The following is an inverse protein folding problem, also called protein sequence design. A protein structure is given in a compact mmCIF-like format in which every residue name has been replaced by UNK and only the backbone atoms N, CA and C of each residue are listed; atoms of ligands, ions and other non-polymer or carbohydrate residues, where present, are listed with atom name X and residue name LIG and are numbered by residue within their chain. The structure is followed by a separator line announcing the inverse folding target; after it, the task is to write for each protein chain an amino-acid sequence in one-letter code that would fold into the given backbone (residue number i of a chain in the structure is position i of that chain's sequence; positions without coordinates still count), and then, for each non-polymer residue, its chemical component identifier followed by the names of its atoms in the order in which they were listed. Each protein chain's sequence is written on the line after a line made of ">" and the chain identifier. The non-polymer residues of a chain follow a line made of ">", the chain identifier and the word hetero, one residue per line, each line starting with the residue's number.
data_IF_289887336226
#
_entry.id   IF_289887336226
#
_cell.length_a   1.000
_cell.length_b   1.000
_cell.length_c   1.000
_cell.angle_alpha   90.00
_cell.angle_beta   90.00
_cell.angle_gamma   90.00
#
_symmetry.space_group_name_H-M   'P 1'
#
loop_
_entity.id
_entity.type
_entity.pdbx_description
1 polymer ?
#
# COMPACT_ATOMS: atom_id res chain seq x y z
N UNK A 1 -15.78 -5.03 -15.52
CA UNK A 1 -15.20 -3.98 -16.66
C UNK A 1 -13.93 -4.21 -16.75
N UNK A 2 -13.35 -4.08 -18.27
CA UNK A 2 -12.36 -4.44 -18.76
C UNK A 2 -11.21 -2.89 -18.48
N UNK A 3 -9.81 -3.41 -18.51
CA UNK A 3 -8.99 -2.61 -17.79
C UNK A 3 -8.45 -2.25 -19.57
N UNK A 4 -8.08 -2.88 -20.17
CA UNK A 4 -7.77 -2.36 -22.06
C UNK A 4 -8.96 -2.63 -23.29
N UNK A 5 -9.29 -1.15 -23.31
CA UNK A 5 -10.84 -1.55 -24.03
C UNK A 5 -9.56 -1.78 -25.76
N UNK A 6 -11.04 -1.50 -26.67
CA UNK A 6 -10.73 -1.68 -28.37
C UNK A 6 -9.22 -0.46 -28.40
N UNK A 7 -8.59 -0.91 -29.72
CA UNK A 7 -8.13 0.05 -30.09
C UNK A 7 -6.47 0.47 -29.21
N UNK A 8 -6.15 -0.59 -28.43
CA UNK A 8 -5.34 -0.31 -27.55
C UNK A 8 -5.48 0.89 -26.21
N UNK A 9 -6.82 1.40 -25.73
CA UNK A 9 -7.50 2.90 -25.39
C UNK A 9 -7.44 1.53 -23.50
N UNK A 10 -7.29 2.28 -22.59
CA UNK A 10 -7.00 2.04 -21.42
C UNK A 10 -8.03 3.12 -20.65
N UNK A 11 -9.63 2.00 -20.02
CA UNK A 11 -10.38 2.84 -19.52
C UNK A 11 -9.74 3.23 -18.23
N UNK A 12 -9.29 4.56 -18.04
CA UNK A 12 -9.44 5.25 -17.07
C UNK A 12 -11.01 5.68 -15.85
N UNK A 13 -10.33 5.92 -14.81
CA UNK A 13 -11.41 5.92 -13.67
C UNK A 13 -11.17 5.66 -12.60
N UNK A 14 -12.16 5.52 -11.59
CA UNK A 14 -12.80 5.16 -10.51
C UNK A 14 -13.50 4.32 -10.77
N UNK A 15 -13.29 3.39 -9.62
CA UNK A 15 -13.98 1.60 -9.93
C UNK A 15 -14.84 1.30 -8.47
N UNK A 16 -16.09 1.38 -8.27
CA UNK A 16 -16.35 0.88 -7.14
C UNK A 16 -16.74 -0.98 -7.60
N UNK A 17 -16.54 -1.38 -8.61
CA UNK A 17 -17.18 -2.82 -8.83
C UNK A 17 -16.05 -3.41 -9.12
N UNK A 18 -15.97 -4.95 -9.67
CA UNK A 18 -14.80 -6.24 -10.20
C UNK A 18 -14.32 -5.15 -11.43
N UNK A 19 -13.50 -5.66 -11.79
CA UNK A 19 -12.37 -5.64 -12.94
C UNK A 19 -11.61 -6.27 -13.54
N UNK A 20 -11.57 -6.85 -15.04
CA UNK A 20 -11.74 -7.77 -15.48
C UNK A 20 -9.60 -6.69 -16.00
N UNK A 21 -9.06 -7.27 -15.47
CA UNK A 21 -7.24 -6.94 -15.51
C UNK A 21 -6.37 -7.57 -16.43
N UNK A 22 -7.00 -7.10 -17.71
CA UNK A 22 -6.46 -8.01 -19.50
C UNK A 22 -5.23 -7.00 -19.53
N UNK A 23 -4.22 -6.61 -18.62
CA UNK A 23 -3.22 -6.04 -18.63
C UNK A 23 -2.22 -6.76 -19.86
N UNK A 24 -2.01 -7.98 -20.71
CA UNK A 24 -1.48 -8.66 -21.03
C UNK A 24 -1.97 -8.04 -22.90
N UNK A 25 -2.88 -7.60 -23.12
CA UNK A 25 -3.57 -7.40 -24.34
C UNK A 25 -3.35 -5.67 -24.39
N UNK A 26 -2.29 -5.20 -23.22
CA UNK A 26 -1.99 -3.75 -23.88
C UNK A 26 -0.64 -3.96 -24.59
N UNK A 27 -0.70 -3.31 -25.43
CA UNK A 27 0.40 -2.88 -26.48
C UNK A 27 1.31 -1.80 -25.50
N UNK A 28 2.16 -1.88 -24.77
CA UNK A 28 3.11 -0.99 -24.54
C UNK A 28 3.93 0.03 -25.70
N UNK A 29 4.04 0.85 -26.27
CA UNK A 29 4.83 2.03 -27.13
C UNK A 29 5.90 2.68 -26.27
N UNK A 30 7.23 2.61 -26.91
CA UNK A 30 8.02 3.66 -26.84
C UNK A 30 7.76 4.77 -27.40
N UNK A 31 8.88 5.80 -26.88
CA UNK A 31 8.56 7.54 -27.38
C UNK A 31 8.24 7.74 -28.70
N UNK A 32 8.92 6.75 -29.47
CA UNK A 32 8.03 6.79 -30.72
C UNK A 32 6.80 5.81 -31.72
N UNK A 33 6.03 5.51 -30.66
CA UNK A 33 5.08 4.54 -30.97
C UNK A 33 5.14 3.19 -31.55
N UNK A 34 6.45 2.47 -31.13
CA UNK A 34 7.01 1.34 -31.57
C UNK A 34 6.83 0.37 -30.10
N UNK A 35 6.17 -0.95 -30.83
CA UNK A 35 5.54 -1.52 -29.83
C UNK A 35 7.00 -2.47 -28.93
N UNK A 36 6.76 -1.85 -27.67
CA UNK A 36 7.86 -3.02 -26.53
C UNK A 36 7.24 -4.32 -26.63
N UNK A 37 7.84 -5.26 -26.59
CA UNK A 37 7.19 -6.81 -27.04
C UNK A 37 8.78 -7.50 -25.97
N UNK A 38 7.95 -9.18 -25.03
CA UNK A 38 9.14 -9.59 -24.99
C UNK A 38 9.74 -9.12 -23.33
N UNK A 39 10.82 -9.44 -23.17
CA UNK A 39 11.52 -9.08 -21.72
C UNK A 39 11.41 -7.61 -21.57
N UNK A 40 11.17 -6.76 -22.65
CA UNK A 40 11.24 -5.62 -21.73
C UNK A 40 10.06 -4.91 -21.67
N UNK A 41 8.50 -5.56 -22.40
CA UNK A 41 7.35 -5.59 -21.92
C UNK A 41 7.45 -6.26 -20.28
N UNK A 42 7.89 -7.18 -19.85
CA UNK A 42 7.61 -7.97 -18.70
C UNK A 42 8.33 -6.53 -18.12
N UNK A 43 9.49 -6.49 -18.15
CA UNK A 43 10.28 -5.75 -17.29
C UNK A 43 9.85 -4.29 -16.86
N UNK A 44 9.18 -3.89 -17.65
CA UNK A 44 8.50 -2.59 -17.61
C UNK A 44 6.97 -2.12 -16.25
N UNK A 45 6.41 -4.24 -16.24
CA UNK A 45 5.38 -4.01 -15.51
C UNK A 45 5.80 -3.85 -14.43
N UNK A 46 5.04 -3.29 -13.12
CA UNK A 46 5.50 -3.38 -11.82
C UNK A 46 4.78 -3.88 -10.93
N UNK A 47 4.28 -4.63 -9.55
CA UNK A 47 3.47 -4.76 -8.87
C UNK A 47 3.72 -4.33 -7.43
N UNK A 48 3.23 -4.40 -6.52
CA UNK A 48 3.23 -3.88 -5.46
C UNK A 48 1.80 -4.62 -4.45
N UNK A 49 2.35 -5.00 -3.28
CA UNK A 49 0.96 -5.41 -2.13
C UNK A 49 2.47 -5.13 -1.29
N UNK A 50 1.37 -4.02 -0.19
CA UNK A 50 1.63 -3.85 0.23
C UNK A 50 1.18 -4.22 1.95
N UNK A 51 1.06 -4.06 3.26
CA UNK A 51 -0.02 -4.74 4.23
C UNK A 51 0.25 -4.22 5.72
N UNK A 52 -0.23 -3.61 6.30
CA UNK A 52 0.11 -2.68 7.36
C UNK A 52 -1.15 -3.04 8.61
N UNK A 53 -0.17 -3.96 9.76
CA UNK A 53 -1.10 -4.33 10.74
C UNK A 53 -0.88 -3.75 11.86
N UNK A 54 -1.69 -2.27 12.13
CA UNK A 54 -1.45 -1.65 13.66
C UNK A 54 -2.63 -2.00 14.73
N UNK A 55 -2.02 -2.54 15.90
CA UNK A 55 -2.23 -2.90 17.03
C UNK A 55 -2.12 -1.58 18.09
N UNK A 56 -2.30 -2.08 19.51
CA UNK A 56 -2.43 -0.86 20.59
C UNK A 56 -0.61 -0.95 21.41
N UNK A 57 -0.01 -1.84 20.58
CA UNK A 57 1.37 -2.01 20.92
C UNK A 57 2.63 -2.16 20.10
N UNK A 58 1.96 -2.49 18.78
CA UNK A 58 3.30 -2.99 17.61
C UNK A 58 2.16 -2.10 16.40
N UNK A 59 3.14 -2.30 15.33
CA UNK A 59 3.04 -1.86 14.00
C UNK A 59 3.94 -3.04 13.32
N UNK A 60 3.41 -3.45 12.16
CA UNK A 60 4.04 -4.57 11.43
C UNK A 60 3.67 -3.78 10.07
N UNK A 61 4.26 -3.97 9.15
CA UNK A 61 4.70 -3.42 7.50
C UNK A 61 5.45 -4.25 7.57
N UNK A 62 4.30 -5.12 6.12
CA UNK A 62 5.48 -5.96 5.18
C UNK A 62 4.95 -5.55 3.60
N UNK A 63 5.68 -5.93 2.84
CA UNK A 63 5.88 -5.82 1.15
C UNK A 63 6.09 -7.38 0.45
N UNK A 64 4.94 -7.40 -0.60
CA UNK A 64 6.02 -8.48 -1.75
C UNK A 64 5.33 -7.09 -2.95
N UNK A 65 6.93 -7.12 -3.43
CA UNK A 65 7.05 -6.50 -4.86
C UNK A 65 7.78 -6.95 -5.69
N UNK A 66 7.46 -7.08 -7.09
CA UNK A 66 7.51 -7.04 -8.55
C UNK A 66 8.21 -6.39 -9.20
N UNK A 67 9.24 -6.41 -9.46
CA UNK A 67 9.55 -5.35 -10.77
C UNK A 67 9.68 -5.59 -12.26
N UNK A 68 9.05 -7.23 -12.13
CA UNK A 68 9.16 -7.81 -13.28
C UNK A 68 10.57 -8.43 -13.76
N UNK A 69 11.94 -7.92 -12.90
CA UNK A 69 13.20 -8.76 -13.39
C UNK A 69 13.70 -9.09 -11.99
N UNK A 70 13.80 -8.13 -10.94
CA UNK A 70 14.09 -8.33 -9.29
C UNK A 70 12.23 -8.56 -8.43
N UNK A 71 12.51 -9.14 -7.06
CA UNK A 71 11.65 -9.13 -6.58
C UNK A 71 12.23 -8.49 -5.16
N UNK A 72 11.22 -8.24 -4.20
CA UNK A 72 11.66 -8.17 -3.08
C UNK A 72 10.49 -8.05 -1.90
N UNK A 73 10.80 -9.10 -0.96
CA UNK A 73 9.58 -9.02 -0.28
C UNK A 73 10.22 -8.83 1.41
N UNK A 74 9.51 -7.44 2.14
CA UNK A 74 10.22 -6.81 3.19
C UNK A 74 9.02 -7.50 4.49
N UNK A 75 9.28 -7.35 5.74
CA UNK A 75 8.84 -6.76 6.67
C UNK A 75 9.35 -6.24 7.96
N UNK A 76 8.68 -5.59 8.46
CA UNK A 76 9.46 -5.68 10.05
C UNK A 76 8.04 -5.05 10.97
N UNK A 77 9.30 -5.51 12.56
CA UNK A 77 7.88 -5.19 13.71
C UNK A 77 8.65 -4.08 14.41
N UNK A 78 7.52 -3.10 14.84
CA UNK A 78 7.88 -1.67 14.85
C UNK A 78 7.17 -1.76 16.87
N UNK A 79 7.64 -1.54 18.05
CA UNK A 79 6.90 -1.52 18.93
C UNK A 79 7.01 -0.02 19.57
N UNK A 80 5.87 0.27 19.92
CA UNK A 80 5.71 2.00 20.16
C UNK A 80 6.49 2.33 20.90
N UNK A 81 6.95 1.48 22.10
CA UNK A 81 8.00 2.16 22.73
C UNK A 81 9.53 2.15 22.34
N UNK A 82 9.81 0.56 22.31
CA UNK A 82 11.50 0.46 21.67
C UNK A 82 11.76 0.71 20.60
N UNK A 83 10.63 1.08 19.49
CA UNK A 83 11.00 1.36 18.33
C UNK A 83 11.15 -0.01 17.27
N UNK A 84 12.43 -0.02 16.76
CA UNK A 84 12.26 -1.02 15.52
C UNK A 84 12.87 -2.78 16.35
N UNK A 85 12.04 -3.58 16.05
CA UNK A 85 12.55 -5.13 16.87
C UNK A 85 12.98 -5.72 15.89
N UNK A 86 12.68 -5.66 14.76
CA UNK A 86 12.96 -6.76 13.93
C UNK A 86 12.42 -5.97 12.36
N UNK A 87 13.49 -6.24 11.47
CA UNK A 87 13.62 -6.26 9.66
C UNK A 87 13.69 -7.45 9.39
N UNK A 88 13.17 -7.65 8.20
CA UNK A 88 13.49 -8.94 7.42
C UNK A 88 13.39 -8.26 5.97
N UNK A 89 14.03 -8.81 5.30
CA UNK A 89 14.82 -7.82 3.81
C UNK A 89 15.22 -9.18 2.83
N UNK A 90 14.30 -9.69 2.00
CA UNK A 90 14.78 -10.68 1.09
C UNK A 90 14.72 -10.27 -0.65
N UNK A 91 15.71 -9.98 -1.39
CA UNK A 91 15.76 -9.66 -2.87
C UNK A 91 16.10 -10.93 -3.30
N UNK A 92 15.50 -10.68 -5.05
CA UNK A 92 16.19 -12.04 -5.69
C UNK A 92 15.39 -11.52 -7.29
N UNK A 93 16.22 -12.56 -7.92
CA UNK A 93 15.48 -12.42 -9.51
C UNK A 93 13.84 -12.99 -9.31
N UNK A 94 13.16 -12.27 -10.15
CA UNK A 94 11.92 -12.41 -10.45
C UNK A 94 11.50 -13.31 -11.67
N UNK A 95 11.52 -14.34 -11.30
CA UNK A 95 11.83 -15.83 -12.42
C UNK A 95 10.48 -16.19 -11.93
N UNK A 96 9.58 -16.00 -11.15
CA UNK A 96 8.26 -16.75 -10.54
C UNK A 96 8.27 -18.08 -9.47
N UNK A 97 10.09 -18.38 -9.18
CA UNK A 97 10.50 -19.84 -8.49
C UNK A 97 10.13 -19.28 -6.91
N UNK A 98 11.09 -18.36 -6.67
CA UNK A 98 11.07 -17.72 -5.05
C UNK A 98 9.32 -17.47 -4.76
N UNK A 99 9.10 -15.94 -5.69
CA UNK A 99 8.08 -15.09 -5.47
C UNK A 99 6.76 -15.39 -6.50
N UNK A 100 5.89 -16.31 -6.40
CA UNK A 100 4.75 -16.05 -7.25
C UNK A 100 3.68 -14.75 -6.70
N UNK A 101 3.73 -14.03 -7.64
CA UNK A 101 2.81 -12.67 -7.69
C UNK A 101 1.24 -12.76 -8.65
N UNK A 102 0.53 -13.28 -9.03
CA UNK A 102 -0.46 -13.45 -9.96
C UNK A 102 -0.75 -11.97 -10.00
N UNK A 103 -1.39 -11.03 -11.52
CA UNK A 103 -1.63 -9.86 -11.70
C UNK A 103 -2.64 -10.04 -11.54
N UNK A 104 -3.56 -9.66 -10.62
CA UNK A 104 -5.27 -9.57 -10.45
C UNK A 104 -5.63 -9.09 -9.31
N UNK A 105 -6.23 -7.67 -9.01
CA UNK A 105 -6.15 -7.08 -7.97
C UNK A 105 -7.81 -7.39 -7.43
N UNK A 106 -8.56 -8.26 -8.35
CA UNK A 106 -10.26 -8.97 -7.40
C UNK A 106 -9.26 -9.71 -6.75
N UNK A 107 -8.95 -11.14 -7.63
CA UNK A 107 -8.48 -12.61 -7.45
C UNK A 107 -6.88 -12.94 -6.91
N UNK A 108 -6.46 -13.18 -5.93
CA UNK A 108 -5.12 -13.43 -6.18
C UNK A 108 -4.47 -14.62 -4.68
N UNK A 109 -3.42 -15.26 -4.95
CA UNK A 109 -2.37 -15.91 -3.73
C UNK A 109 -1.16 -15.63 -4.33
N UNK A 110 -0.74 -14.49 -3.52
CA UNK A 110 0.72 -14.27 -3.52
C UNK A 110 1.74 -15.37 -2.31
N UNK A 111 2.78 -15.69 -3.17
CA UNK A 111 3.39 -17.01 -2.16
C UNK A 111 4.92 -16.80 -2.71
N UNK A 112 5.60 -16.47 -1.35
CA UNK A 112 6.91 -16.37 -1.37
C UNK A 112 7.38 -17.36 -0.43
N UNK A 113 8.44 -17.86 -1.26
CA UNK A 113 9.53 -19.14 -0.15
C UNK A 113 10.82 -18.71 -0.32
N UNK A 114 11.73 -18.75 0.71
CA UNK A 114 13.29 -18.84 0.97
C UNK A 114 13.53 -19.12 1.73
N UNK A 115 13.99 -20.29 2.15
CA UNK A 115 14.93 -21.03 2.83
C UNK A 115 13.08 -21.53 3.45
N UNK A 116 13.60 -21.68 5.59
CA UNK A 116 12.37 -21.31 6.28
C UNK A 116 11.38 -20.18 6.12
N UNK A 117 12.27 -19.23 5.49
CA UNK A 117 10.98 -17.62 5.34
C UNK A 117 9.86 -17.80 4.24
N UNK A 118 8.93 -17.98 4.66
CA UNK A 118 7.69 -17.56 3.61
C UNK A 118 6.62 -16.74 4.52
N UNK A 119 5.66 -16.13 2.74
CA UNK A 119 4.72 -15.24 3.17
C UNK A 119 3.72 -15.74 2.21
N UNK A 120 2.29 -15.90 2.67
CA UNK A 120 1.32 -16.20 2.15
C UNK A 120 0.44 -15.35 2.34
N UNK A 121 -0.36 -14.72 0.79
CA UNK A 121 -1.31 -13.56 0.78
C UNK A 121 -2.56 -14.14 -0.16
N UNK A 122 -4.19 -14.40 0.14
CA UNK A 122 -5.01 -14.62 -0.22
C UNK A 122 -6.00 -13.81 -0.11
N UNK A 123 -6.50 -13.38 -1.54
CA UNK A 123 -7.58 -12.16 -1.46
C UNK A 123 -8.50 -12.68 -2.14
N UNK A 124 -9.83 -12.54 -1.95
CA UNK A 124 -11.23 -12.69 -2.78
C UNK A 124 -11.60 -11.46 -2.22
N UNK A 125 -12.29 -11.20 -3.41
CA UNK A 125 -13.98 -9.64 -3.43
C UNK A 125 -14.72 -10.99 -3.27
N UNK A 126 -14.84 -11.72 -4.07
CA UNK A 126 -15.96 -12.72 -4.62
C UNK A 126 -16.70 -13.74 -3.24
N UNK A 127 -14.99 -13.98 -2.57
CA UNK A 127 -15.41 -14.76 -0.98
C UNK A 127 -14.97 -13.96 -0.27
N UNK A 128 -15.29 -12.25 -0.34
CA UNK A 128 -14.83 -11.47 0.51
C UNK A 128 -13.57 -11.55 1.59
N UNK A 129 -12.81 -11.89 1.35
CA UNK A 129 -11.75 -13.25 2.31
C UNK A 129 -10.09 -12.09 1.96
N UNK A 130 -9.69 -11.65 3.07
CA UNK A 130 -7.99 -11.42 3.04
C UNK A 130 -7.51 -12.66 4.21
N UNK A 131 -6.43 -13.45 3.45
CA UNK A 131 -5.93 -14.36 4.62
C UNK A 131 -4.65 -13.81 4.37
N UNK A 132 -3.79 -13.86 5.64
CA UNK A 132 -2.20 -13.69 5.38
C UNK A 132 -1.75 -14.42 6.17
N UNK A 133 -0.90 -15.11 6.03
CA UNK A 133 0.47 -16.46 6.89
C UNK A 133 1.44 -15.86 6.45
N UNK A 134 2.22 -15.63 7.82
CA UNK A 134 4.06 -15.10 7.31
C UNK A 134 4.76 -15.36 8.69
N UNK A 135 6.03 -16.26 8.10
CA UNK A 135 7.51 -16.86 8.88
C UNK A 135 8.05 -15.79 8.69
N UNK A 136 8.70 -14.94 8.98
CA UNK A 136 10.10 -14.63 8.15
C UNK A 136 11.31 -14.76 9.13
N UNK A 137 11.92 -15.06 8.47
CA UNK A 137 13.97 -14.97 9.24
C UNK A 137 13.74 -16.08 10.74
N UNK A 138 13.25 -17.37 10.41
CA UNK A 138 12.73 -17.78 12.08
C UNK A 138 12.32 -16.80 13.34
N UNK A 139 11.79 -15.84 12.89
CA UNK A 139 11.72 -14.55 14.35
C UNK A 139 10.47 -14.25 14.19
N UNK A 140 9.80 -13.80 13.30
CA UNK A 140 8.66 -12.77 13.03
C UNK A 140 7.63 -14.17 12.48
N UNK A 141 6.67 -14.27 13.35
CA UNK A 141 5.46 -14.23 12.83
C UNK A 141 4.17 -13.99 12.66
N UNK A 142 3.24 -13.38 11.89
CA UNK A 142 1.98 -13.03 11.25
C UNK A 142 1.24 -14.18 10.97
N UNK A 143 -0.40 -14.03 11.19
CA UNK A 143 -1.54 -14.71 10.61
C UNK A 143 -2.57 -13.63 11.18
N UNK A 144 -3.21 -13.18 9.65
CA UNK A 144 -4.74 -13.23 9.76
C UNK A 144 -5.70 -13.86 9.25
N UNK A 145 -6.59 -13.69 9.47
CA UNK A 145 -7.76 -13.53 8.54
C UNK A 145 -9.09 -12.16 8.76
N UNK A 146 -9.79 -11.77 7.67
CA UNK A 146 -10.09 -10.90 7.47
C UNK A 146 -11.41 -10.35 6.38
N UNK A 147 -12.21 -10.27 6.55
CA UNK A 147 -13.51 -9.93 5.54
C UNK A 147 -13.14 -8.87 4.61
N UNK A 148 -13.04 -9.18 3.46
CA UNK A 148 -12.50 -7.87 2.42
C UNK A 148 -13.40 -8.09 0.86
N UNK A 149 -14.59 -7.63 1.14
CA UNK A 149 -15.43 -7.71 -0.57
C UNK A 149 -15.54 -5.75 -0.78
N UNK A 150 -15.77 -5.57 -1.84
CA UNK A 150 -15.96 -4.39 -3.01
C UNK A 150 -17.08 -3.88 -2.18
N UNK A 151 -18.28 -4.18 -1.66
CA UNK A 151 -19.56 -3.50 -1.49
C UNK A 151 -19.74 -3.24 0.40
N UNK A 152 -18.52 -4.11 0.80
CA UNK A 152 -18.40 -3.94 2.45
C UNK A 152 -17.59 -2.96 2.90
N UNK A 153 -16.46 -2.74 1.77
CA UNK A 153 -15.31 -2.09 2.52
C UNK A 153 -15.47 -0.60 1.88
N UNK A 154 -15.64 -1.09 0.62
CA UNK A 154 -15.59 0.35 -0.79
C UNK A 154 -13.83 0.87 -0.60
N UNK A 155 -13.12 -0.19 -1.12
CA UNK A 155 -12.08 0.26 -1.19
C UNK A 155 -11.74 1.09 -2.67
N UNK A 156 -10.96 2.06 -2.38
CA UNK A 156 -10.53 3.00 -3.12
C UNK A 156 -9.66 2.29 -5.06
N UNK A 157 -10.47 2.12 -5.78
CA UNK A 157 -9.64 1.58 -7.43
C UNK A 157 -9.51 2.51 -8.09
N UNK A 158 -8.50 2.62 -8.84
CA UNK A 158 -8.15 4.22 -9.45
C UNK A 158 -6.95 3.05 -10.63
N UNK A 159 -7.58 3.81 -11.93
CA UNK A 159 -6.83 3.56 -13.21
C UNK A 159 -6.62 4.86 -13.67
N UNK A 160 -5.12 5.03 -13.75
CA UNK A 160 -4.64 6.23 -14.10
C UNK A 160 -3.76 6.47 -15.37
N UNK A 161 -3.53 7.17 -16.27
CA UNK A 161 -2.35 7.35 -16.67
C UNK A 161 -1.19 7.51 -16.18
N UNK A 162 0.04 6.39 -15.92
CA UNK A 162 1.48 7.40 -15.63
C UNK A 162 2.12 8.36 -16.40
N UNK A 163 1.78 7.72 -17.74
CA UNK A 163 2.53 8.70 -19.00
C UNK A 163 2.00 8.39 -20.27
N UNK A 164 2.05 8.91 -21.07
CA UNK A 164 1.58 8.90 -22.42
C UNK A 164 1.25 7.82 -22.91
N UNK A 165 1.95 6.74 -22.82
CA UNK A 165 2.06 4.93 -23.37
C UNK A 165 1.94 4.35 -21.99
N UNK A 166 1.77 4.80 -20.69
CA UNK A 166 1.81 3.67 -19.65
C UNK A 166 0.32 4.06 -18.58
N UNK A 167 0.51 3.24 -17.59
CA UNK A 167 -0.77 3.26 -16.79
C UNK A 167 -0.86 2.45 -15.15
N UNK A 168 -1.13 3.17 -14.16
CA UNK A 168 -1.58 2.24 -13.22
C UNK A 168 -2.82 1.94 -12.62
N UNK A 169 -2.81 0.79 -12.21
CA UNK A 169 -4.20 1.00 -11.19
C UNK A 169 -3.80 0.48 -9.56
N UNK A 170 -4.43 1.22 -9.02
CA UNK A 170 -4.41 1.02 -7.30
C UNK A 170 -5.70 0.41 -7.03
N UNK A 171 -5.46 -0.10 -5.53
CA UNK A 171 -6.84 -0.91 -4.81
C UNK A 171 -6.10 -0.25 -3.20
N UNK A 172 -6.46 0.42 -2.64
CA UNK A 172 -6.32 1.25 -1.31
C UNK A 172 -7.47 0.77 -0.21
N UNK A 173 -7.30 0.36 1.04
CA UNK A 173 -8.59 -0.15 1.79
C UNK A 173 -7.62 0.09 3.22
N UNK A 174 -8.43 1.22 3.76
CA UNK A 174 -8.37 1.26 5.04
C UNK A 174 -9.23 1.87 6.27
N UNK A 175 -10.55 1.38 7.37
CA UNK A 175 -9.38 0.51 8.28
C UNK A 175 -10.33 -1.16 7.69
N UNK A 176 -9.04 -2.26 7.41
CA UNK A 176 -10.25 -3.40 7.55
C UNK A 176 -9.70 -4.31 9.11
N UNK A 177 -10.85 -4.69 9.61
CA UNK A 177 -10.92 -5.45 11.07
C UNK A 177 -10.40 -6.80 10.44
N UNK A 178 -9.66 -6.90 11.15
CA UNK A 178 -9.37 -9.30 11.46
C UNK A 178 -10.64 -9.75 12.49
N UNK A 179 -10.84 -10.86 11.60
CA UNK A 179 -11.66 -11.88 12.34
C UNK A 179 -11.01 -12.13 12.84
N UNK A 180 -9.74 -12.91 12.70
CA UNK A 180 -8.78 -13.68 13.81
C UNK A 180 -7.35 -13.28 13.49
N UNK A 181 -6.37 -12.51 14.33
CA UNK A 181 -4.85 -12.51 14.19
C UNK A 181 -4.25 -12.85 15.37
N UNK A 182 -2.83 -13.48 14.52
CA UNK A 182 -1.99 -14.07 15.80
C UNK A 182 -0.84 -13.40 15.52
N UNK A 183 0.03 -12.87 16.44
CA UNK A 183 1.42 -12.16 15.86
C UNK A 183 2.79 -13.11 17.24
N UNK A 184 3.60 -13.20 16.98
CA UNK A 184 5.05 -13.50 17.65
C UNK A 184 6.18 -13.20 17.21
N UNK A 185 7.07 -13.24 18.25
CA UNK A 185 8.37 -12.69 18.00
C UNK A 185 9.34 -13.28 18.45
N UNK A 186 10.45 -14.05 18.32
CA UNK A 186 11.18 -14.71 18.65
C UNK A 186 10.73 -16.47 19.20
N UNK A 187 9.47 -16.91 18.82
CA UNK A 187 8.81 -18.02 18.94
C UNK A 187 7.90 -17.42 20.52
N UNK A 188 8.09 -16.79 20.80
CA UNK A 188 7.28 -16.16 22.05
C UNK A 188 5.28 -15.17 21.30
N UNK A 189 4.38 -15.52 21.21
CA UNK A 189 3.16 -14.88 21.40
C UNK A 189 3.28 -13.41 21.65
N UNK A 190 2.97 -11.88 20.81
CA UNK A 190 3.18 -10.55 21.32
C UNK A 190 1.62 -10.43 22.15
N UNK A 191 1.52 -9.42 22.48
CA UNK A 191 0.67 -8.95 24.35
C UNK A 191 0.22 -7.84 23.41
N UNK A 192 -1.56 -7.69 22.73
CA UNK A 192 -1.74 -6.66 22.14
C UNK A 192 -3.18 -7.00 22.39
N UNK A 193 -4.02 -5.92 22.43
CA UNK A 193 -5.47 -6.19 22.11
C UNK A 193 -6.01 -6.59 20.74
N UNK A 194 -6.32 -7.28 20.42
CA UNK A 194 -7.21 -7.66 19.09
C UNK A 194 -8.82 -6.89 18.86
N UNK A 195 -9.32 -6.48 19.27
CA UNK A 195 -10.35 -5.61 19.34
C UNK A 195 -10.07 -4.04 18.81
N UNK A 196 -8.67 -3.59 19.29
CA UNK A 196 -7.85 -2.31 18.83
C UNK A 196 -7.59 -2.25 17.02
N UNK A 197 -7.37 -3.57 16.97
CA UNK A 197 -6.76 -3.73 15.62
C UNK A 197 -7.35 -3.26 14.09
N UNK A 198 -6.54 -3.21 13.70
CA UNK A 198 -6.54 -2.69 12.29
C UNK A 198 -5.47 -3.15 11.05
N UNK A 199 -6.09 -3.42 9.97
CA UNK A 199 -5.04 -3.50 8.72
C UNK A 199 -5.73 -2.83 7.54
N UNK A 200 -4.28 -1.91 6.96
CA UNK A 200 -4.50 -1.30 5.70
C UNK A 200 -4.19 -2.40 4.47
N UNK A 201 -4.41 -2.08 3.55
CA UNK A 201 -4.60 -2.25 2.48
C UNK A 201 -4.04 -1.99 1.18
N UNK A 202 -2.98 -2.23 0.57
CA UNK A 202 -2.46 -1.09 -0.54
C UNK A 202 -1.94 -2.48 -1.81
N UNK A 203 -2.75 -2.42 -2.96
CA UNK A 203 -2.35 -3.07 -4.12
C UNK A 203 -2.34 -2.22 -5.21
N UNK A 204 -0.68 -2.37 -5.93
CA UNK A 204 -1.13 -1.29 -7.10
C UNK A 204 -0.13 -2.34 -8.42
N UNK A 205 -0.30 -2.31 -9.65
CA UNK A 205 0.28 -2.97 -10.44
C UNK A 205 -0.21 -2.08 -12.09
N UNK A 206 0.90 -2.11 -12.90
CA UNK A 206 0.79 -1.24 -14.32
C UNK A 206 2.07 -1.45 -14.52
N UNK A 207 2.18 -0.24 -15.77
CA UNK A 207 3.18 -0.26 -16.22
C UNK A 207 3.41 1.45 -15.79
N UNK A 208 4.77 1.81 -14.91
CA UNK A 208 5.02 2.61 -14.12
C UNK A 208 5.73 3.71 -15.13
N UNK A 209 5.87 4.91 -14.70
CA UNK A 209 6.98 6.08 -15.30
C UNK A 209 8.48 5.25 -14.89
N UNK A 210 9.50 5.31 -15.71
CA UNK A 210 10.73 5.20 -15.38
C UNK A 210 11.25 5.91 -14.15
N UNK A 211 11.00 7.03 -14.27
CA UNK A 211 10.89 7.82 -12.72
C UNK A 211 9.60 7.76 -12.29
N UNK A 212 9.92 6.96 -10.76
CA UNK A 212 8.69 7.29 -10.07
C UNK A 212 9.20 7.59 -8.67
N UNK A 213 8.41 8.52 -8.02
CA UNK A 213 8.63 9.57 -7.15
C UNK A 213 7.08 9.59 -6.22
N UNK A 214 7.02 9.29 -5.05
CA UNK A 214 5.71 9.51 -3.92
C UNK A 214 6.01 9.84 -2.93
N UNK A 215 5.36 10.63 -2.30
CA UNK A 215 4.63 10.98 -0.75
C UNK A 215 3.28 10.10 -0.59
N UNK A 216 3.90 9.38 0.28
CA UNK A 216 2.30 8.39 0.98
C UNK A 216 1.96 8.73 2.50
N UNK A 217 0.95 8.29 2.66
CA UNK A 217 0.16 8.23 3.95
C UNK A 217 -0.64 7.57 4.52
N UNK A 218 -0.60 6.77 5.11
CA UNK A 218 -1.68 5.46 5.29
C UNK A 218 -1.72 5.47 7.35
N UNK A 219 -2.79 5.23 7.61
CA UNK A 219 -2.92 4.65 9.08
C UNK A 219 -4.42 4.15 9.02
N UNK A 220 -4.81 4.01 10.17
CA UNK A 220 -6.28 3.61 10.44
C UNK A 220 -6.59 2.76 12.10
N UNK A 221 -7.31 3.36 12.14
CA UNK A 221 -7.47 3.32 14.23
C UNK A 221 -9.10 3.30 14.40
N UNK A 222 -9.28 2.76 15.54
CA UNK A 222 -10.47 2.24 16.00
C UNK A 222 -10.49 3.50 17.04
N UNK A 223 -11.41 4.55 17.07
CA UNK A 223 -11.61 5.72 18.13
C UNK A 223 -12.08 5.30 19.35
N UNK A 224 -12.29 5.75 20.39
CA UNK A 224 -12.53 5.48 21.66
C UNK A 224 -13.75 5.25 21.80
N UNK A 225 -14.29 6.25 21.15
CA UNK A 225 -16.33 5.71 20.82
C UNK A 225 -16.46 5.05 20.01
N UNK A 226 -15.69 4.15 19.62
CA UNK A 226 -15.91 2.96 18.43
C UNK A 226 -15.95 3.14 17.36
N UNK A 227 -16.33 4.73 16.31
CA UNK A 227 -15.72 5.01 15.13
C UNK A 227 -14.53 4.26 14.26
N UNK A 228 -14.44 3.83 13.16
CA UNK A 228 -13.45 3.24 12.70
C UNK A 228 -13.22 4.59 11.96
N UNK A 229 -12.07 4.44 11.92
CA UNK A 229 -11.47 5.59 10.45
C UNK A 229 -9.84 4.70 10.04
N UNK A 230 -10.09 5.45 8.99
CA UNK A 230 -8.56 4.60 8.21
C UNK A 230 -8.43 6.23 6.49
N UNK A 231 -7.43 6.00 6.37
CA UNK A 231 -6.53 7.09 5.56
C UNK A 231 -5.54 6.20 4.29
N UNK A 232 -5.13 6.52 3.10
CA UNK A 232 -4.62 6.41 2.13
C UNK A 232 -4.54 7.46 1.45
N UNK A 233 -3.25 8.83 1.61
CA UNK A 233 -2.81 9.84 0.75
C UNK A 233 -1.36 9.56 0.20
N UNK A 234 -1.26 9.89 -1.10
CA UNK A 234 -0.62 10.22 -2.29
C UNK A 234 -0.23 11.63 -2.53
N UNK A 235 1.12 11.65 -2.84
CA UNK A 235 1.62 12.76 -3.94
C UNK A 235 2.44 12.75 -4.77
N UNK A 236 2.58 13.49 -5.83
CA UNK A 236 3.81 13.02 -6.63
C UNK A 236 3.29 11.67 -8.09
N UNK A 237 2.33 10.82 -7.01
CA UNK A 237 2.10 9.85 -7.99
C UNK A 237 0.45 10.09 -8.09
N UNK A 238 0.22 9.57 -9.50
CA UNK A 238 -1.07 9.41 -9.87
C UNK A 238 -2.17 10.62 -8.97
N UNK A 239 -1.85 11.64 -9.08
CA UNK A 239 -2.47 13.11 -8.36
C UNK A 239 -3.14 13.57 -9.88
N UNK A 240 -2.69 13.55 -11.21
CA UNK A 240 -2.98 14.42 -12.29
C UNK A 240 -4.63 14.74 -12.34
N UNK A 241 -5.00 13.21 -12.47
CA UNK A 241 -6.84 12.81 -12.63
C UNK A 241 -7.15 12.06 -11.74
N UNK A 242 -7.54 10.91 -11.59
CA UNK A 242 -7.70 10.31 -10.30
C UNK A 242 -7.38 10.62 -8.95
N UNK A 243 -7.01 11.28 -8.37
CA UNK A 243 -6.46 10.85 -7.13
C UNK A 243 -6.73 9.63 -6.47
N UNK A 244 -5.48 8.93 -6.15
CA UNK A 244 -5.56 7.62 -4.74
C UNK A 244 -5.44 8.04 -3.73
N UNK A 245 -6.21 9.29 -3.20
CA UNK A 245 -6.87 9.90 -2.05
C UNK A 245 -7.54 9.79 -1.57
N UNK A 246 -8.21 8.78 -0.07
CA UNK A 246 -9.44 8.36 0.15
C UNK A 246 -8.95 8.29 1.87
N UNK A 247 -10.70 9.27 2.53
CA UNK A 247 -10.39 8.42 3.85
C UNK A 247 -11.46 7.66 4.01
N UNK A 248 -11.40 6.89 5.58
CA UNK A 248 -13.10 6.19 5.28
C UNK A 248 -13.23 6.36 6.75
N UNK A 249 -14.77 6.93 7.51
CA UNK A 249 -15.35 6.93 8.31
C UNK A 249 -16.80 5.79 8.19
N UNK A 250 -16.29 4.48 9.32
CA UNK A 250 -17.10 3.58 9.61
C UNK A 250 -17.61 3.41 8.55
N UNK A 251 -16.16 2.54 7.21
CA UNK A 251 -15.92 1.82 6.46
C UNK A 251 -16.50 2.49 5.49
N UNK A 252 -17.51 4.15 5.32
CA UNK A 252 -17.58 5.10 4.41
C UNK A 252 -16.48 5.75 3.71
N UNK A 253 -16.07 5.79 2.54
CA UNK A 253 -15.37 6.15 1.86
C UNK A 253 -15.58 7.67 1.47
N UNK A 254 -14.80 8.67 1.86
CA UNK A 254 -14.65 10.00 0.75
C UNK A 254 -13.57 10.17 0.50
N UNK A 255 -13.92 10.32 -1.35
CA UNK A 255 -12.61 10.79 -2.12
C UNK A 255 -11.95 12.11 -1.37
N UNK A 256 -10.17 12.42 -1.36
CA UNK A 256 -9.93 13.61 -1.63
C UNK A 256 -9.05 14.16 -2.43
N UNK A 257 -9.21 15.04 -3.49
CA UNK A 257 -8.45 15.87 -4.70
C UNK A 257 -7.12 15.79 -3.92
N UNK A 258 -6.12 16.65 -4.31
CA UNK A 258 -4.91 16.60 -3.93
C UNK A 258 -4.59 17.16 -2.85
N UNK A 259 -3.18 16.39 -2.21
CA UNK A 259 -2.84 17.09 -0.98
C UNK A 259 -1.53 17.59 -0.57
N UNK A 260 -1.19 18.46 -0.13
CA UNK A 260 0.16 18.76 0.10
C UNK A 260 0.82 18.38 1.30
N UNK A 261 1.83 17.78 1.13
CA UNK A 261 2.92 17.03 2.37
C UNK A 261 3.74 18.10 2.39
N UNK A 262 3.95 18.66 3.43
CA UNK A 262 4.95 19.71 4.28
C UNK A 262 5.65 19.27 5.09
N UNK A 263 6.64 19.07 5.13
CA UNK A 263 7.68 18.89 5.86
C UNK A 263 9.10 19.24 5.56
N UNK A 264 10.05 19.23 6.55
CA UNK A 264 10.90 19.85 6.34
C UNK A 264 12.30 18.30 5.94
N UNK A 265 12.59 18.58 4.64
CA UNK A 265 13.26 17.71 4.09
C UNK A 265 14.97 17.33 4.57
N UNK A 266 15.23 19.14 5.51
CA UNK A 266 16.29 18.85 6.07
C UNK A 266 16.52 18.33 7.47
N UNK A 267 15.38 18.39 8.06
CA UNK A 267 15.34 17.20 9.08
C UNK A 267 13.52 17.05 9.18
N UNK A 268 13.69 15.16 8.54
CA UNK A 268 12.17 14.92 8.72
C UNK A 268 11.56 14.69 9.54
N UNK A 269 12.18 14.33 11.19
CA UNK A 269 12.06 13.82 12.05
C UNK A 269 11.07 15.07 12.67
N UNK A 270 10.96 16.26 12.30
CA UNK A 270 9.79 17.58 12.75
C UNK A 270 8.61 16.80 11.92
N UNK A 271 7.50 17.42 13.11
CA UNK A 271 6.08 17.26 12.08
C UNK A 271 5.91 17.75 11.18
N UNK A 272 4.93 16.38 10.48
CA UNK A 272 4.52 16.73 8.84
C UNK A 272 3.18 17.69 8.99
N UNK A 273 2.59 18.65 8.27
CA UNK A 273 1.17 18.76 8.05
C UNK A 273 1.09 18.21 6.46
N UNK A 274 -0.24 17.25 6.68
CA UNK A 274 -0.85 17.02 5.60
C UNK A 274 -2.26 17.72 5.63
N UNK A 275 -2.30 18.63 4.08
CA UNK A 275 -3.76 18.82 4.09
C UNK A 275 -4.39 18.98 2.42
N UNK A 276 -5.61 19.71 2.61
CA UNK A 276 -5.92 20.28 1.09
C UNK A 276 -6.59 21.47 1.19
N UNK A 277 -6.79 22.08 -0.30
CA UNK A 277 -7.23 22.84 -0.07
C UNK A 277 -8.90 23.15 0.21
N UNK A 278 -9.95 22.38 0.25
CA UNK A 278 -10.87 22.63 0.88
C UNK A 278 -10.53 21.97 2.51
N UNK A 279 -10.01 21.92 3.17
CA UNK A 279 -10.29 21.70 4.58
C UNK A 279 -10.75 20.15 4.54
N UNK A 280 -10.87 19.43 3.88
CA UNK A 280 -11.63 18.01 4.12
C UNK A 280 -10.56 17.08 4.88
N UNK A 281 -9.28 17.58 4.93
CA UNK A 281 -8.09 16.62 5.68
C UNK A 281 -7.07 18.18 6.06
N UNK A 282 -6.82 17.61 7.78
CA UNK A 282 -5.88 18.78 8.10
C UNK A 282 -5.49 18.22 9.06
N UNK A 283 -3.99 17.47 9.16
CA UNK A 283 -3.60 16.27 9.59
C UNK A 283 -1.91 17.09 10.20
N UNK A 284 -1.40 16.08 11.41
CA UNK A 284 -0.19 16.47 11.60
C UNK A 284 0.29 14.88 11.96
N UNK A 285 1.61 14.83 11.50
CA UNK A 285 2.34 13.73 11.44
C UNK A 285 3.21 13.69 12.13
N UNK A 286 3.52 12.90 13.48
CA UNK A 286 4.62 13.05 14.34
C UNK A 286 5.41 11.61 14.42
N UNK A 287 6.81 11.70 13.29
CA UNK A 287 7.89 10.55 13.08
C UNK A 287 8.15 10.36 15.00
N UNK A 288 8.11 8.96 14.71
CA UNK A 288 8.88 8.26 15.96
C UNK A 288 9.96 7.26 15.60
N UNK A 289 9.65 6.60 14.24
CA UNK A 289 10.22 5.78 13.75
C UNK A 289 10.96 5.52 12.42
N UNK A 290 11.79 4.93 11.88
CA UNK A 290 12.01 4.97 10.22
C UNK A 290 12.40 3.94 9.89
N UNK A 291 12.33 3.19 9.04
CA UNK A 291 12.77 2.19 8.22
C UNK A 291 12.82 3.04 6.66
N UNK A 292 14.32 2.88 6.42
CA UNK A 292 14.90 3.08 5.35
C UNK A 292 15.57 2.08 3.95
N UNK A 293 15.46 2.54 3.17
CA UNK A 293 16.58 1.32 1.98
C UNK A 293 16.97 2.28 0.96
N UNK A 294 18.16 2.08 0.50
CA UNK A 294 18.98 2.55 -0.45
C UNK A 294 19.90 2.23 -1.13
N UNK A 295 19.26 1.77 -2.59
CA UNK A 295 20.15 1.10 -3.24
C UNK A 295 20.04 1.72 -4.90
N UNK A 296 21.57 1.62 -5.08
CA UNK A 296 22.25 2.22 -6.26
C UNK A 296 22.84 1.48 -7.06
N UNK A 297 21.85 0.56 -7.83
CA UNK A 297 22.54 -0.54 -9.29
C UNK A 297 22.52 0.45 -10.60
N UNK A 298 22.94 -0.20 -11.49
CA UNK A 298 23.78 0.43 -13.07
C UNK A 298 22.36 0.65 -13.53
N UNK A 299 21.30 -0.22 -13.35
CA UNK A 299 19.80 -0.52 -14.12
C UNK A 299 18.52 0.53 -13.17
N UNK A 300 18.86 0.07 -12.01
CA UNK A 300 17.74 0.88 -10.89
C UNK A 300 18.07 1.78 -9.82
N UNK A 301 18.11 2.55 -9.40
CA UNK A 301 18.27 3.66 -8.15
C UNK A 301 16.74 3.69 -7.54
N UNK A 302 17.12 3.45 -6.00
CA UNK A 302 15.99 3.65 -4.66
C UNK A 302 16.65 4.55 -4.08
N UNK A 303 15.39 5.12 -3.61
CA UNK A 303 15.75 6.00 -2.27
C UNK A 303 14.62 6.23 -1.24
N UNK A 304 14.14 4.90 -0.70
CA UNK A 304 13.33 5.05 0.45
C UNK A 304 13.27 4.78 1.65
N UNK A 305 12.57 5.94 2.07
CA UNK A 305 12.32 6.11 3.45
C UNK A 305 10.72 6.32 4.08
N UNK A 306 10.66 5.04 4.90
CA UNK A 306 8.80 5.08 5.65
C UNK A 306 9.50 5.28 7.40
N UNK A 307 8.47 6.54 7.64
CA UNK A 307 8.13 6.40 8.89
C UNK A 307 7.46 6.04 9.34
N UNK A 308 7.09 5.71 10.83
CA UNK A 308 6.51 4.95 11.77
C UNK A 308 6.60 6.08 12.63
N UNK A 309 5.24 7.14 12.90
CA UNK A 309 4.60 7.82 13.85
C UNK A 309 2.78 8.18 14.08
N UNK A 310 2.69 9.05 14.40
CA UNK A 310 1.55 9.67 14.86
C UNK A 310 1.06 10.63 14.25
N UNK A 311 -0.30 10.31 13.94
CA UNK A 311 -1.19 10.91 13.47
C UNK A 311 -2.50 11.64 13.92
N UNK A 312 -2.42 13.12 14.13
CA UNK A 312 -3.62 13.92 14.78
C UNK A 312 -4.28 14.90 14.06
N UNK A 313 -5.91 15.27 13.67
CA UNK A 313 -6.27 15.79 13.30
C UNK A 313 -7.61 15.52 12.89
N UNK A 314 -8.36 16.09 11.95
CA UNK A 314 -9.64 15.76 11.54
C UNK A 314 -9.54 15.53 9.95
N UNK A 315 -11.11 14.99 9.69
CA UNK A 315 -11.46 14.75 8.86
C UNK A 315 -13.48 15.53 8.49
N UNK A 316 -13.53 15.95 7.44
CA UNK A 316 -14.68 16.83 6.71
C UNK A 316 -15.16 15.27 6.33
N UNK A 317 -16.45 14.96 6.39
CA UNK A 317 -16.74 13.80 4.70
C UNK A 317 -18.11 14.93 4.29
N UNK A 318 -18.08 14.86 2.98
CA UNK A 318 -18.82 15.20 1.89
C UNK A 318 -20.43 15.61 2.67
N UNK A 319 -20.89 15.08 3.76
CA UNK A 319 -22.19 15.73 4.29
C UNK A 319 -21.85 16.35 5.80
N UNK A 320 -20.95 16.45 5.71
CA UNK A 320 -20.27 17.82 6.98
C UNK A 320 -19.69 17.10 8.32
N UNK A 321 -19.75 15.35 8.07
CA UNK A 321 -19.40 15.01 9.64
C UNK A 321 -18.04 15.17 9.64
N UNK A 322 -18.09 15.71 11.09
CA UNK A 322 -15.77 16.20 11.55
C UNK A 322 -16.17 14.74 11.98
N UNK A 323 -14.88 14.33 11.61
CA UNK A 323 -13.95 12.98 13.18
C UNK A 323 -13.16 13.98 13.45
N UNK A 324 -12.94 14.00 14.73
CA UNK A 324 -11.20 14.20 15.14
C UNK A 324 -10.65 13.04 15.88
N UNK A 325 -9.35 13.14 15.81
CA UNK A 325 -8.65 11.71 16.27
C UNK A 325 -7.62 12.82 16.75
N UNK A 326 -6.49 12.19 17.48
CA UNK A 326 -5.45 12.15 17.98
C UNK A 326 -4.55 11.26 17.85
N UNK A 327 -3.31 11.26 17.86
CA UNK A 327 -2.22 9.99 18.20
C UNK A 327 -2.33 8.83 17.99
N UNK A 328 -3.21 8.64 16.79
CA UNK A 328 -3.34 7.43 15.59
C UNK A 328 -2.34 6.56 14.89
N UNK A 329 -1.41 5.96 15.21
CA UNK A 329 -0.53 5.46 14.40
C UNK A 329 -0.63 5.05 13.27
N UNK A 330 0.49 4.97 12.17
CA UNK A 330 0.42 5.00 10.99
C UNK A 330 1.78 5.17 10.09
N UNK A 331 1.68 4.88 8.60
CA UNK A 331 2.77 5.14 7.83
C UNK A 331 2.71 6.57 7.21
N UNK A 332 4.12 7.18 6.92
CA UNK A 332 4.63 8.22 6.58
C UNK A 332 5.59 7.67 5.03
N UNK A 333 5.40 7.92 3.67
CA UNK A 333 6.66 7.59 3.48
C UNK A 333 7.34 8.74 2.17
N UNK A 334 8.57 9.04 2.10
CA UNK A 334 8.74 9.39 0.83
C UNK A 334 9.59 8.41 -0.01
N UNK A 335 9.41 7.73 -1.38
CA UNK A 335 9.85 7.23 -2.51
C UNK A 335 10.33 7.70 -3.39
N UNK A 336 11.47 7.84 -3.67
CA UNK A 336 12.03 7.94 -5.48
C UNK A 336 12.90 6.74 -5.69
N UNK A 337 12.64 6.54 -7.27
CA UNK A 337 13.01 5.29 -7.84
C UNK A 337 13.03 5.47 -9.48
N UNK A 338 14.29 5.07 -10.04
CA UNK A 338 14.80 5.24 -11.35
C UNK A 338 14.46 3.64 -11.34
N UNK A 339 13.81 3.09 -12.58
CA UNK A 339 13.55 2.01 -13.00
C UNK A 339 14.43 0.74 -14.15
#
# INVERSE_FOLDING_TARGET
>A
MKIIGAENKVNYGVFDGPVEFNYKEFQLLDFFGKEIRGLKKRFAFKRFNYIGIITDEFLIGFAAVSLGYVYNVFSYLYHYKDGILYEFDAKGLDTGKELDFPANPDEYSIRFKKGASFLNVDKSHSDKKLEVDAFLGKKLRFRFNADFGLKSHSPLRVVNPSEPTHWTFTEKCSPITPSSIELSYNGKPLSFDPKKTTILYDWSGGYLRRETNWYWAAFSAILPNKTTIGANFAALVNETFFSENAFWIDRKRTRVPRLIFDFSQKDPYKTWRIYDEEGLVDLEFKPEGERKDKMNLIVSKLYFRQFVGKFSGKFKSAQGKKVSFKDVYGFTEFHRSLW
#
